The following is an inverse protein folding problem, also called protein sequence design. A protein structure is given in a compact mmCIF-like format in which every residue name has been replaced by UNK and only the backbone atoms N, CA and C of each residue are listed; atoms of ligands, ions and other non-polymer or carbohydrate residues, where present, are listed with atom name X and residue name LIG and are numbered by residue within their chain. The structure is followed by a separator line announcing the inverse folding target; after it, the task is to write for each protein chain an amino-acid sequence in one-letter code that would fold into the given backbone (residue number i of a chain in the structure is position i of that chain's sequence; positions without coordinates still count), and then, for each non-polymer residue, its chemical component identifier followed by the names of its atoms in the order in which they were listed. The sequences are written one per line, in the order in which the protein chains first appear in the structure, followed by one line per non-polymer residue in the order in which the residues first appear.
data_IF_441325739321
#
_entry.id   IF_441325739321
#
_cell.length_a   1.000
_cell.length_b   1.000
_cell.length_c   1.000
_cell.angle_alpha   90.00
_cell.angle_beta   90.00
_cell.angle_gamma   90.00
#
_symmetry.space_group_name_H-M   'P 1'
#
loop_
_entity.id
_entity.type
_entity.pdbx_description
1 polymer ?
#
# COMPACT_ATOMS: atom_id res chain seq x y z
N UNK A 1 29.34 17.54 -6.70
CA UNK A 1 30.51 18.26 -7.34
C UNK A 1 29.65 18.80 -8.81
N UNK A 2 29.35 20.09 -8.74
CA UNK A 2 29.14 20.88 -9.70
C UNK A 2 29.90 21.45 -11.04
N UNK A 3 30.28 20.78 -12.04
CA UNK A 3 31.45 21.70 -12.64
C UNK A 3 30.85 22.14 -14.08
N UNK A 4 31.31 23.07 -14.72
CA UNK A 4 31.11 23.81 -16.06
C UNK A 4 30.44 22.78 -17.27
N UNK A 5 29.57 23.15 -17.79
CA UNK A 5 29.10 21.90 -19.30
C UNK A 5 30.23 22.14 -19.91
N UNK A 6 30.95 22.66 -20.59
CA UNK A 6 32.21 22.77 -21.08
C UNK A 6 33.07 22.09 -20.91
N UNK A 7 33.72 22.03 -19.69
CA UNK A 7 34.72 20.82 -19.06
C UNK A 7 34.07 19.32 -19.29
N UNK A 8 32.52 19.27 -18.97
CA UNK A 8 32.09 17.82 -19.21
C UNK A 8 31.95 17.38 -20.51
N UNK A 9 31.70 18.47 -21.48
CA UNK A 9 31.33 17.65 -22.70
C UNK A 9 32.93 17.66 -23.70
N UNK A 10 34.07 18.19 -22.95
CA UNK A 10 35.16 18.02 -23.50
C UNK A 10 35.91 17.21 -22.93
N UNK A 11 35.52 16.64 -21.83
CA UNK A 11 36.17 15.40 -21.48
C UNK A 11 35.25 14.10 -22.03
N UNK A 12 34.10 14.35 -22.26
CA UNK A 12 33.17 13.15 -22.37
C UNK A 12 33.36 12.63 -24.21
N UNK A 13 33.63 13.43 -24.97
CA UNK A 13 33.63 13.34 -26.47
C UNK A 13 32.45 13.86 -27.14
N UNK A 14 31.75 14.60 -26.23
CA UNK A 14 29.93 14.96 -26.79
C UNK A 14 30.00 15.81 -26.54
N UNK A 15 30.65 17.10 -27.64
CA UNK A 15 30.36 18.08 -28.12
C UNK A 15 28.98 18.67 -28.63
N UNK A 16 28.36 19.41 -28.07
CA UNK A 16 27.01 20.01 -28.69
C UNK A 16 26.20 18.78 -27.84
N UNK A 17 25.74 18.04 -27.37
CA UNK A 17 24.77 17.17 -27.03
C UNK A 17 24.68 17.88 -25.53
N UNK A 18 23.21 18.02 -24.99
CA UNK A 18 22.89 18.23 -23.95
C UNK A 18 21.41 17.27 -23.25
N UNK A 19 21.79 16.56 -21.97
CA UNK A 19 20.89 15.55 -22.06
C UNK A 19 19.53 16.35 -21.10
N UNK A 20 19.41 17.39 -20.55
CA UNK A 20 18.33 18.11 -19.95
C UNK A 20 18.89 19.53 -19.23
N UNK A 21 17.77 20.39 -19.58
CA UNK A 21 17.91 22.16 -19.47
C UNK A 21 16.67 22.16 -18.23
N UNK A 22 16.92 22.35 -17.26
CA UNK A 22 16.62 22.76 -16.19
C UNK A 22 16.28 24.31 -16.09
N UNK A 23 15.02 24.75 -16.48
CA UNK A 23 14.34 26.08 -16.14
C UNK A 23 13.48 26.67 -14.91
N UNK A 24 14.59 27.54 -14.31
CA UNK A 24 13.61 28.22 -12.76
C UNK A 24 13.00 29.28 -13.13
N UNK A 25 11.55 29.21 -13.27
CA UNK A 25 10.66 30.30 -13.37
C UNK A 25 10.46 31.47 -12.15
N UNK A 26 10.51 32.58 -12.57
CA UNK A 26 10.09 33.35 -11.00
C UNK A 26 8.65 33.21 -10.93
N UNK A 27 8.87 33.63 -9.35
CA UNK A 27 7.49 33.12 -8.56
C UNK A 27 5.91 33.66 -8.86
N UNK A 28 6.58 34.83 -9.64
CA UNK A 28 5.12 35.66 -10.14
C UNK A 28 4.98 35.49 -11.63
N UNK A 29 5.31 34.51 -12.43
CA UNK A 29 5.27 34.34 -13.82
C UNK A 29 4.54 32.73 -13.59
N UNK A 30 3.15 32.23 -14.69
CA UNK A 30 2.24 31.29 -14.88
C UNK A 30 2.68 30.54 -15.74
N UNK A 31 3.08 29.08 -15.17
CA UNK A 31 3.96 28.35 -15.38
C UNK A 31 3.35 27.44 -16.75
N UNK A 32 2.23 27.56 -16.50
CA UNK A 32 1.11 27.12 -17.84
C UNK A 32 1.21 27.96 -19.43
N UNK A 33 1.79 29.09 -19.00
CA UNK A 33 1.39 30.10 -19.96
C UNK A 33 3.03 29.81 -20.86
N UNK A 34 3.97 30.05 -19.49
CA UNK A 34 5.72 29.51 -20.12
C UNK A 34 5.36 28.45 -20.73
N UNK A 35 5.29 27.43 -20.37
CA UNK A 35 4.97 25.71 -20.68
C UNK A 35 4.94 25.97 -22.51
N UNK A 36 3.07 26.02 -22.47
CA UNK A 36 2.56 26.07 -23.62
C UNK A 36 3.72 27.20 -24.99
N UNK A 37 4.02 28.38 -24.67
CA UNK A 37 4.91 29.11 -25.60
C UNK A 37 6.32 28.46 -25.85
N UNK A 38 6.89 27.26 -24.91
CA UNK A 38 7.76 26.48 -25.43
C UNK A 38 7.61 25.54 -26.24
N UNK A 39 6.07 25.12 -25.24
CA UNK A 39 5.73 23.70 -26.44
C UNK A 39 5.50 24.02 -27.60
N UNK A 40 4.83 25.31 -28.16
CA UNK A 40 4.74 25.90 -29.83
C UNK A 40 5.99 25.94 -30.34
N UNK A 41 7.00 26.49 -29.22
CA UNK A 41 8.10 27.45 -30.49
C UNK A 41 8.91 25.61 -30.59
N UNK A 42 8.91 24.65 -30.18
CA UNK A 42 9.91 23.89 -29.85
C UNK A 42 9.66 22.32 -29.90
N UNK A 43 8.24 22.33 -30.61
CA UNK A 43 7.27 21.36 -30.32
C UNK A 43 8.24 19.62 -31.12
N UNK A 44 8.77 19.87 -32.56
CA UNK A 44 9.37 19.22 -33.05
C UNK A 44 10.35 18.81 -32.44
N UNK A 45 11.42 19.05 -31.37
CA UNK A 45 12.48 18.80 -31.09
C UNK A 45 13.07 18.53 -29.67
N UNK A 46 12.25 19.21 -29.15
CA UNK A 46 12.34 19.00 -27.34
C UNK A 46 11.29 18.19 -26.77
N UNK A 47 11.41 17.48 -26.01
CA UNK A 47 10.10 17.07 -25.04
C UNK A 47 10.43 18.10 -23.57
N UNK A 48 9.40 18.48 -23.42
CA UNK A 48 9.48 19.14 -21.87
C UNK A 48 8.85 18.58 -21.29
N UNK A 49 9.05 18.53 -20.02
CA UNK A 49 8.47 17.98 -19.01
C UNK A 49 7.95 18.71 -17.75
N UNK A 50 6.88 19.07 -17.75
CA UNK A 50 7.12 20.11 -16.04
C UNK A 50 6.79 20.09 -15.12
N UNK A 51 7.43 20.14 -14.23
CA UNK A 51 7.19 20.03 -12.64
C UNK A 51 5.91 19.55 -12.49
N UNK A 52 4.81 19.93 -13.38
CA UNK A 52 3.33 19.56 -12.67
C UNK A 52 3.06 18.33 -13.85
N UNK A 53 3.78 18.13 -14.88
CA UNK A 53 3.26 16.67 -15.77
C UNK A 53 4.22 15.75 -14.97
N UNK A 54 5.60 16.01 -14.32
CA UNK A 54 6.03 14.72 -13.82
C UNK A 54 5.41 14.68 -12.47
N UNK A 55 4.84 15.46 -11.78
CA UNK A 55 3.89 15.11 -10.09
C UNK A 55 2.39 14.68 -10.33
N UNK A 56 2.00 15.18 -11.76
CA UNK A 56 0.90 13.92 -12.39
C UNK A 56 0.60 13.15 -12.47
N UNK A 57 1.89 12.39 -13.52
CA UNK A 57 2.33 10.98 -13.92
C UNK A 57 3.28 10.09 -12.56
N UNK A 58 3.54 10.87 -11.61
CA UNK A 58 3.60 10.16 -10.31
C UNK A 58 2.61 10.06 -9.13
N UNK A 59 1.85 10.73 -9.49
CA UNK A 59 0.23 10.80 -8.87
C UNK A 59 -0.66 9.85 -9.27
N UNK A 60 -0.74 9.24 -10.87
CA UNK A 60 -1.50 8.50 -11.81
C UNK A 60 -0.57 7.44 -11.15
N UNK A 61 0.35 7.03 -11.23
CA UNK A 61 1.60 5.98 -10.91
C UNK A 61 1.14 5.44 -9.07
N UNK A 62 1.23 6.36 -8.29
CA UNK A 62 0.44 5.97 -7.56
C UNK A 62 -0.55 5.19 -6.90
N UNK A 63 -1.44 6.41 -7.65
CA UNK A 63 -2.82 5.65 -7.42
C UNK A 63 -3.24 4.43 -8.24
N UNK A 64 -2.33 3.82 -9.18
CA UNK A 64 -2.28 2.81 -9.56
C UNK A 64 -2.13 1.62 -9.07
N UNK A 65 -0.62 1.53 -8.12
CA UNK A 65 -0.53 1.18 -6.87
C UNK A 65 -1.09 0.68 -5.95
N UNK A 66 -1.72 1.89 -5.80
CA UNK A 66 -2.79 1.61 -4.34
C UNK A 66 -4.07 1.10 -4.80
N UNK A 67 -4.87 1.38 -6.42
CA UNK A 67 -6.11 0.61 -6.90
C UNK A 67 -5.60 -1.23 -6.64
N UNK A 68 -4.36 -1.37 -7.53
CA UNK A 68 -4.02 -3.02 -7.32
C UNK A 68 -3.71 -3.63 -6.30
N UNK A 69 -2.96 -2.65 -5.21
CA UNK A 69 -2.61 -3.40 -3.72
C UNK A 69 -4.09 -3.29 -2.86
N UNK A 70 -4.88 -2.39 -2.80
CA UNK A 70 -6.72 -2.61 -2.50
C UNK A 70 -7.27 -3.97 -2.98
N UNK A 71 -6.90 -4.06 -4.60
CA UNK A 71 -7.94 -5.49 -4.80
C UNK A 71 -6.81 -6.66 -4.31
N UNK A 72 -5.82 -6.77 -4.22
CA UNK A 72 -5.01 -7.96 -3.44
C UNK A 72 -5.84 -7.67 -1.82
N UNK A 73 -5.75 -6.36 -1.05
CA UNK A 73 -6.35 -6.62 -0.02
C UNK A 73 -7.51 -7.09 0.21
N UNK A 74 -8.45 -6.85 -0.71
CA UNK A 74 -9.56 -7.62 -0.95
C UNK A 74 -9.57 -9.06 -0.77
N UNK A 75 -8.92 -9.27 -1.98
CA UNK A 75 -8.53 -10.69 -1.93
C UNK A 75 -8.40 -11.69 -0.94
N UNK A 76 -7.61 -11.21 0.11
CA UNK A 76 -7.17 -11.49 1.21
C UNK A 76 -8.00 -11.68 2.31
N UNK A 77 -8.91 -10.72 2.13
CA UNK A 77 -10.14 -10.73 3.20
C UNK A 77 -10.77 -12.27 3.12
N UNK A 78 -11.06 -12.32 1.60
CA UNK A 78 -11.91 -13.21 1.35
C UNK A 78 -11.60 -14.59 1.49
N UNK A 79 -10.16 -14.81 0.95
CA UNK A 79 -9.36 -15.60 1.71
C UNK A 79 -8.94 -16.33 3.25
N UNK A 80 -8.78 -15.14 3.90
CA UNK A 80 -8.78 -15.15 5.35
C UNK A 80 -10.05 -15.81 6.36
N UNK A 81 -11.09 -14.83 5.57
CA UNK A 81 -12.50 -15.05 6.21
C UNK A 81 -13.20 -16.82 5.87
N UNK A 82 -12.96 -17.01 4.63
CA UNK A 82 -13.06 -18.43 4.00
C UNK A 82 -12.39 -19.89 5.37
N UNK A 83 -10.98 -19.53 5.01
CA UNK A 83 -10.42 -19.93 6.46
C UNK A 83 -10.57 -20.03 7.46
N UNK A 84 -11.47 -18.87 8.05
CA UNK A 84 -11.68 -18.64 9.58
C UNK A 84 -12.87 -19.40 9.47
N UNK A 85 -13.91 -19.58 8.47
CA UNK A 85 -15.45 -20.60 8.14
C UNK A 85 -15.02 -21.89 8.56
N UNK A 86 -13.90 -21.96 7.77
CA UNK A 86 -14.25 -23.63 7.74
C UNK A 86 -12.95 -24.23 8.94
N UNK A 87 -12.37 -24.00 8.97
CA UNK A 87 -11.78 -23.89 11.09
C UNK A 87 -13.08 -24.23 11.90
N UNK A 88 -13.88 -23.17 12.01
CA UNK A 88 -15.03 -23.15 13.31
C UNK A 88 -15.82 -23.70 12.58
N UNK A 89 -16.51 -24.36 11.36
CA UNK A 89 -17.44 -25.42 11.18
C UNK A 89 -16.74 -26.83 11.37
N UNK A 90 -15.51 -26.98 10.86
CA UNK A 90 -14.72 -28.59 11.58
C UNK A 90 -15.06 -28.28 13.09
N UNK A 91 -14.81 -27.38 13.87
CA UNK A 91 -14.67 -27.06 14.94
C UNK A 91 -16.22 -27.10 16.03
N UNK A 92 -17.25 -26.81 15.09
CA UNK A 92 -18.62 -27.11 15.29
C UNK A 92 -19.16 -28.37 15.69
N UNK A 93 -18.43 -28.88 13.98
CA UNK A 93 -18.79 -30.53 13.62
C UNK A 93 -18.32 -31.26 14.74
N UNK A 94 -17.32 -31.24 15.43
CA UNK A 94 -16.33 -32.01 16.31
C UNK A 94 -17.10 -32.22 17.51
N UNK A 95 -17.95 -30.85 17.93
CA UNK A 95 -18.08 -30.76 19.67
C UNK A 95 -20.11 -30.81 19.11
N UNK A 96 -20.90 -31.23 17.81
CA UNK A 96 -21.77 -31.34 18.26
C UNK A 96 -22.31 -31.97 19.01
N UNK A 97 -21.75 -33.50 19.49
CA UNK A 97 -22.44 -34.25 20.52
C UNK A 97 -22.65 -33.34 22.10
N UNK A 98 -21.61 -32.58 22.01
CA UNK A 98 -21.73 -31.60 23.40
C UNK A 98 -22.56 -30.54 23.37
N UNK A 99 -23.45 -29.96 22.17
CA UNK A 99 -23.59 -28.96 21.77
C UNK A 99 -24.96 -29.76 22.31
N UNK A 100 -25.47 -30.86 21.60
CA UNK A 100 -26.86 -31.55 22.10
C UNK A 100 -26.75 -31.70 23.56
N UNK A 101 -26.33 -32.11 24.06
CA UNK A 101 -25.99 -32.24 25.76
C UNK A 101 -26.23 -30.85 26.52
N UNK A 102 -26.02 -30.06 25.98
CA UNK A 102 -26.11 -28.58 26.65
C UNK A 102 -27.32 -28.43 26.36
N UNK A 103 -28.11 -28.03 25.22
CA UNK A 103 -29.35 -28.02 25.07
C UNK A 103 -30.03 -28.84 25.73
N UNK A 104 -30.24 -30.17 25.85
CA UNK A 104 -30.68 -30.77 26.93
C UNK A 104 -30.82 -30.80 28.29
N UNK A 105 -29.58 -29.93 28.89
CA UNK A 105 -29.68 -29.44 30.26
C UNK A 105 -30.08 -27.81 30.39
N UNK A 106 -30.89 -27.42 29.16
CA UNK A 106 -32.12 -26.41 29.04
C UNK A 106 -31.17 -24.92 28.59
N UNK A 107 -29.47 -24.95 27.75
CA UNK A 107 -29.06 -24.02 27.42
C UNK A 107 -29.50 -23.31 26.23
N UNK A 108 -29.99 -22.33 26.09
CA UNK A 108 -30.48 -21.30 25.23
C UNK A 108 -29.95 -21.36 23.86
N UNK A 109 -30.66 -21.37 22.19
CA UNK A 109 -29.45 -20.83 21.42
C UNK A 109 -28.70 -20.23 21.29
N UNK A 110 -29.12 -19.25 22.44
CA UNK A 110 -28.13 -17.44 22.27
C UNK A 110 -27.14 -17.91 22.90
N UNK A 111 -27.24 -18.40 24.02
CA UNK A 111 -26.23 -18.67 25.03
C UNK A 111 -24.89 -19.63 24.39
N UNK A 112 -25.52 -20.68 23.46
CA UNK A 112 -24.85 -21.71 22.46
C UNK A 112 -23.88 -20.36 21.25
N UNK A 113 -24.25 -19.90 20.85
CA UNK A 113 -24.18 -18.92 19.64
C UNK A 113 -22.95 -17.71 20.45
N UNK A 114 -23.31 -16.86 21.70
CA UNK A 114 -22.67 -15.98 22.32
C UNK A 114 -21.21 -16.85 22.52
N UNK A 115 -21.15 -18.41 23.01
CA UNK A 115 -19.88 -19.29 23.29
C UNK A 115 -18.90 -19.02 22.36
N UNK A 116 -19.60 -19.74 21.09
CA UNK A 116 -18.51 -19.82 20.13
C UNK A 116 -18.25 -18.66 19.26
N UNK A 117 -18.77 -17.33 19.28
CA UNK A 117 -19.03 -15.95 18.97
C UNK A 117 -17.25 -15.64 19.98
N UNK A 118 -17.36 -15.87 21.12
CA UNK A 118 -16.41 -15.59 21.97
C UNK A 118 -14.83 -16.78 21.50
N UNK A 119 -15.21 -18.22 21.27
CA UNK A 119 -13.90 -18.39 20.52
C UNK A 119 -13.43 -17.91 19.10
N UNK A 120 -14.66 -17.51 18.12
CA UNK A 120 -14.23 -16.71 17.44
C UNK A 120 -13.18 -15.51 17.70
N UNK A 121 -14.01 -14.79 18.72
CA UNK A 121 -13.01 -13.51 19.10
C UNK A 121 -11.75 -13.51 19.34
N UNK A 122 -11.80 -14.87 19.98
CA UNK A 122 -10.25 -14.80 20.79
C UNK A 122 -9.17 -15.93 19.36
N UNK A 123 -9.93 -16.16 18.88
CA UNK A 123 -8.88 -16.79 17.43
C UNK A 123 -8.66 -15.27 16.59
N UNK A 124 -9.55 -14.53 15.79
CA UNK A 124 -8.97 -12.59 15.41
C UNK A 124 -8.13 -12.47 16.28
N UNK A 125 -8.34 -12.45 17.34
CA UNK A 125 -7.09 -11.50 18.30
C UNK A 125 -5.90 -11.85 18.08
N UNK A 126 -5.65 -13.53 18.21
CA UNK A 126 -4.40 -14.29 18.18
C UNK A 126 -3.89 -13.79 16.36
N UNK A 127 -4.94 -14.21 16.00
CA UNK A 127 -4.59 -14.14 14.47
C UNK A 127 -4.38 -12.99 14.20
N UNK A 128 -4.34 -12.07 14.59
CA UNK A 128 -4.52 -10.87 14.24
C UNK A 128 -3.01 -10.00 14.84
N UNK A 129 -2.75 -10.20 16.47
CA UNK A 129 -1.76 -10.49 17.04
C UNK A 129 -0.10 -10.88 16.07
N UNK A 130 -0.67 -12.28 16.06
CA UNK A 130 0.68 -13.20 15.02
C UNK A 130 1.04 -12.73 13.95
N UNK A 131 -0.09 -11.92 13.09
CA UNK A 131 0.47 -11.44 11.80
C UNK A 131 0.82 -10.12 11.77
N UNK A 132 0.61 -8.97 13.06
CA UNK A 132 0.93 -7.97 13.08
C UNK A 132 2.51 -7.91 12.68
N UNK A 133 2.73 -8.72 13.84
CA UNK A 133 4.54 -9.28 14.45
C UNK A 133 5.07 -9.60 13.04
N UNK A 134 4.38 -10.74 12.56
CA UNK A 134 5.07 -11.16 11.31
C UNK A 134 5.20 -10.21 10.19
N UNK A 135 4.67 -9.13 10.08
CA UNK A 135 4.37 -8.63 8.67
C UNK A 135 5.21 -7.42 9.43
N UNK A 136 5.76 -6.79 10.43
CA UNK A 136 6.65 -6.05 11.10
C UNK A 136 7.89 -7.12 10.93
N UNK A 137 8.22 -7.56 10.80
CA UNK A 137 9.24 -8.81 10.59
C UNK A 137 9.51 -8.64 9.30
N UNK A 138 8.76 -8.60 8.33
CA UNK A 138 9.08 -8.88 7.04
C UNK A 138 9.41 -7.73 6.72
N UNK A 139 8.82 -6.65 7.07
CA UNK A 139 8.95 -5.36 6.94
C UNK A 139 10.28 -4.91 7.14
N UNK A 140 11.37 -5.20 8.23
CA UNK A 140 12.38 -5.79 8.85
C UNK A 140 13.32 -5.97 8.38
N UNK A 141 12.90 -7.58 7.29
CA UNK A 141 13.78 -7.99 6.62
C UNK A 141 14.21 -7.48 5.19
N UNK A 142 12.39 -6.76 4.99
CA UNK A 142 13.20 -6.05 3.29
C UNK A 142 13.85 -5.27 3.22
N UNK A 143 13.73 -4.15 4.28
CA UNK A 143 14.60 -3.19 4.84
C UNK A 143 16.34 -3.15 4.78
N UNK A 144 16.32 -4.42 5.24
CA UNK A 144 17.97 -5.05 5.40
C UNK A 144 18.00 -5.67 4.08
N UNK A 145 17.28 -6.78 2.97
CA UNK A 145 18.28 -6.48 2.00
C UNK A 145 18.44 -5.93 1.08
N UNK A 146 17.34 -4.59 1.30
CA UNK A 146 17.39 -3.67 -0.37
C UNK A 146 18.28 -2.51 -0.08
N UNK A 147 19.11 -2.56 1.56
CA UNK A 147 20.07 -1.56 1.74
C UNK A 147 19.49 0.03 1.21
N UNK A 148 19.96 0.97 1.92
CA UNK A 148 19.49 2.28 2.76
C UNK A 148 18.98 3.00 0.89
N UNK A 149 18.23 2.70 -0.13
CA UNK A 149 17.57 3.07 -0.87
C UNK A 149 16.25 3.16 -0.71
N UNK A 150 15.49 2.36 0.36
CA UNK A 150 14.02 2.84 0.94
C UNK A 150 14.49 3.44 1.93
N UNK A 151 13.28 4.52 2.44
CA UNK A 151 12.91 4.94 3.85
C UNK A 151 11.71 4.29 4.22
N UNK A 152 12.11 3.93 5.56
CA UNK A 152 10.66 3.40 6.38
C UNK A 152 9.96 4.76 6.82
N UNK A 153 8.98 4.61 6.22
CA UNK A 153 7.79 5.68 6.45
C UNK A 153 6.22 5.23 7.33
N UNK A 154 6.59 5.59 8.93
CA UNK A 154 5.55 5.31 9.52
C UNK A 154 4.71 6.77 9.50
N UNK A 155 3.81 6.18 8.86
CA UNK A 155 2.74 7.51 8.51
C UNK A 155 1.09 7.31 9.71
N UNK A 156 0.88 7.54 10.83
CA UNK A 156 -0.32 7.53 11.50
C UNK A 156 -1.40 6.95 10.49
N UNK A 157 -1.20 7.74 9.33
CA UNK A 157 -2.75 7.29 8.21
C UNK A 157 -2.46 6.00 7.96
N UNK A 158 -1.66 5.24 7.74
CA UNK A 158 -1.06 4.30 6.82
C UNK A 158 -1.60 3.03 8.20
N UNK A 159 -1.71 3.31 9.44
CA UNK A 159 -1.88 2.84 10.76
C UNK A 159 -3.52 2.45 10.71
N UNK A 160 -4.08 3.91 10.51
CA UNK A 160 -5.50 4.11 10.90
C UNK A 160 -6.39 3.52 9.22
N UNK A 161 -5.72 3.25 8.04
CA UNK A 161 -6.41 2.75 6.95
C UNK A 161 -6.13 1.09 7.59
N UNK A 162 -4.78 0.20 7.64
CA UNK A 162 -4.87 -0.84 8.42
C UNK A 162 -5.90 -1.20 8.99
N UNK A 163 -6.15 -0.40 10.13
CA UNK A 163 -7.22 -0.98 11.13
C UNK A 163 -8.49 -0.61 10.77
N UNK A 164 -8.88 0.44 10.13
CA UNK A 164 -10.34 0.09 9.48
C UNK A 164 -10.58 -0.95 8.39
N UNK A 165 -9.67 -1.73 7.59
CA UNK A 165 -9.31 -2.70 6.91
C UNK A 165 -9.69 -4.23 7.88
N UNK A 166 -8.66 -4.17 8.89
CA UNK A 166 -8.75 -5.27 9.88
C UNK A 166 -10.27 -5.18 10.47
N UNK A 167 -11.01 -4.04 11.14
CA UNK A 167 -12.00 -3.55 11.25
C UNK A 167 -13.26 -4.58 10.59
N UNK A 168 -12.96 -4.24 9.07
CA UNK A 168 -14.18 -5.02 8.25
C UNK A 168 -13.77 -6.12 7.91
N UNK A 169 -12.76 -6.67 8.36
CA UNK A 169 -13.20 -8.31 8.53
C UNK A 169 -13.88 -9.08 9.62
N UNK A 170 -13.82 -8.35 10.66
CA UNK A 170 -14.42 -8.60 12.00
C UNK A 170 -15.89 -8.44 12.05
N UNK A 171 -16.59 -7.36 11.38
CA UNK A 171 -18.05 -7.21 11.17
C UNK A 171 -18.42 -7.75 9.82
#
# INVERSE_FOLDING_TARGET
MYTSLSKLQNITDNEDNISSISIKIKKDANLTTVNDKIKDKYNDTLHTITTEEMAQTIDDTLDTINSATTAIEALAIIIGGLGVINTMMMTVFERTREIGVLKSVGWTKKRILTMIMGESIVLTILSGIIGSVLGVLAVFILFKVNGDNMTLVFNMGIFIKAFIVALSEVL
#
